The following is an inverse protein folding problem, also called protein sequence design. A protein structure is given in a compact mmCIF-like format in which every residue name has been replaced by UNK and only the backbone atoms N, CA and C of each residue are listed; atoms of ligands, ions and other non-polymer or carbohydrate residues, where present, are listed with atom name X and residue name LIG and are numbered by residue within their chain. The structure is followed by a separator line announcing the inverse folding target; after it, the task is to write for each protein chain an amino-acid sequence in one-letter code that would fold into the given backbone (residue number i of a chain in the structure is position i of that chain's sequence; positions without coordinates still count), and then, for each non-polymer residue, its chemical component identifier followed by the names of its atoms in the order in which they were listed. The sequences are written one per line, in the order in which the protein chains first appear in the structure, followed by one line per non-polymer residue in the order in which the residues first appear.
data_IF_373803755508
#
_entry.id   IF_373803755508
#
_cell.length_a   1.000
_cell.length_b   1.000
_cell.length_c   1.000
_cell.angle_alpha   90.00
_cell.angle_beta   90.00
_cell.angle_gamma   90.00
#
_symmetry.space_group_name_H-M   'P 1'
#
loop_
_entity.id
_entity.type
_entity.pdbx_description
1 polymer ?
#
# COMPACT_ATOMS: atom_id res chain seq x y z
N UNK A 1 10.72 -1.59 17.10
CA UNK A 1 9.07 -1.46 17.21
C UNK A 1 8.80 -1.72 15.97
N UNK A 2 7.83 -2.29 15.38
CA UNK A 2 7.43 -3.20 14.18
C UNK A 2 6.35 -1.41 13.80
N UNK A 3 7.11 -0.96 12.74
CA UNK A 3 6.22 0.22 12.67
C UNK A 3 4.93 -0.34 11.58
N UNK A 4 3.93 0.75 11.93
CA UNK A 4 2.74 0.24 11.59
C UNK A 4 2.54 0.12 10.08
N UNK A 5 3.30 0.95 9.42
CA UNK A 5 3.51 0.81 8.06
C UNK A 5 3.75 -1.04 7.55
N UNK A 6 4.06 -1.82 8.48
CA UNK A 6 4.19 -3.46 7.63
C UNK A 6 2.82 -4.15 8.03
N UNK A 7 2.24 -3.36 8.59
CA UNK A 7 0.77 -4.30 9.31
C UNK A 7 -0.22 -4.40 7.65
N UNK A 8 -0.47 -3.56 7.01
CA UNK A 8 -0.98 -3.92 5.70
C UNK A 8 -0.26 -5.56 5.26
N UNK A 9 1.39 -5.30 4.96
CA UNK A 9 1.87 -7.19 4.16
C UNK A 9 1.42 -8.16 5.05
N UNK A 10 0.90 -8.27 6.28
CA UNK A 10 0.10 -9.12 7.20
C UNK A 10 -0.66 -9.71 6.45
N UNK A 11 -1.54 -8.83 5.92
CA UNK A 11 -3.16 -9.50 4.83
C UNK A 11 -2.87 -10.78 3.95
N UNK A 12 -1.64 -10.13 3.61
CA UNK A 12 -1.42 -10.88 2.27
C UNK A 12 -0.60 -12.98 2.97
N UNK A 13 -0.19 -13.02 4.26
CA UNK A 13 -0.11 -14.12 5.25
C UNK A 13 -1.02 -14.76 5.46
N UNK A 14 -2.42 -13.97 5.39
CA UNK A 14 -4.04 -14.34 6.47
C UNK A 14 -4.48 -14.99 4.53
N UNK A 15 -4.44 -14.32 3.80
CA UNK A 15 -5.19 -14.49 2.46
C UNK A 15 -4.38 -15.24 1.52
N UNK A 16 -3.17 -15.97 2.15
CA UNK A 16 -2.44 -16.72 0.73
C UNK A 16 -2.97 -17.63 -0.02
N UNK A 17 -4.23 -18.71 0.20
CA UNK A 17 -4.57 -19.20 -0.54
C UNK A 17 -6.03 -18.73 -1.87
N UNK A 18 -5.70 -17.28 -2.09
CA UNK A 18 -6.87 -16.78 -2.79
C UNK A 18 -6.09 -15.99 -4.22
N UNK A 19 -4.48 -16.03 -3.78
CA UNK A 19 -3.70 -15.19 -4.41
C UNK A 19 -3.64 -15.28 -6.23
N UNK A 20 -4.09 -14.32 -7.09
CA UNK A 20 -3.64 -14.19 -8.38
C UNK A 20 -1.99 -13.45 -8.65
N UNK A 21 -1.68 -13.46 -9.47
CA UNK A 21 -0.62 -12.94 -9.88
C UNK A 21 -0.75 -11.52 -9.82
N UNK A 22 -1.66 -10.79 -9.70
CA UNK A 22 -1.58 -9.45 -9.92
C UNK A 22 -1.45 -8.68 -8.35
N UNK A 23 -1.85 -9.85 -7.37
CA UNK A 23 -1.77 -9.15 -5.70
C UNK A 23 -0.49 -9.57 -5.43
N UNK A 24 0.22 -10.56 -5.99
CA UNK A 24 1.82 -10.72 -5.84
C UNK A 24 2.45 -9.40 -6.45
N UNK A 25 2.24 -8.70 -7.34
CA UNK A 25 2.90 -7.15 -7.94
C UNK A 25 2.17 -6.28 -6.91
N UNK A 26 1.43 -6.53 -6.39
CA UNK A 26 0.98 -5.32 -5.95
C UNK A 26 1.68 -5.37 -4.39
N UNK A 27 1.85 -6.36 -3.47
CA UNK A 27 2.48 -7.20 -2.20
C UNK A 27 3.92 -6.51 -2.93
N UNK A 28 4.51 -6.68 -3.86
CA UNK A 28 5.98 -6.35 -4.21
C UNK A 28 6.27 -5.13 -4.27
N UNK A 29 5.12 -4.24 -4.58
CA UNK A 29 5.16 -2.72 -4.61
C UNK A 29 4.98 -1.97 -3.39
N UNK A 30 4.15 -2.36 -2.59
CA UNK A 30 3.61 -2.33 -1.34
C UNK A 30 5.25 -2.63 -0.82
N UNK A 31 6.06 -3.72 -0.58
CA UNK A 31 6.98 -3.75 0.28
C UNK A 31 7.89 -2.76 -0.16
N UNK A 32 8.22 -3.08 -1.59
CA UNK A 32 9.15 -2.18 -1.96
C UNK A 32 8.83 -0.63 -1.63
N UNK A 33 8.01 -0.10 -1.70
CA UNK A 33 7.69 1.39 -1.03
C UNK A 33 7.74 1.05 0.57
N UNK A 34 7.49 0.97 1.12
CA UNK A 34 7.68 0.44 2.56
C UNK A 34 9.33 0.16 3.14
N UNK A 35 10.13 -0.50 2.07
CA UNK A 35 11.86 -0.18 2.19
C UNK A 35 12.17 0.97 2.08
N UNK A 36 11.59 1.60 0.41
CA UNK A 36 12.91 2.95 0.77
C UNK A 36 12.31 3.34 1.47
N UNK A 37 11.25 3.78 2.03
CA UNK A 37 10.66 4.67 2.83
C UNK A 37 11.80 4.98 4.35
N UNK A 38 11.67 3.47 4.90
CA UNK A 38 12.36 3.51 5.73
C UNK A 38 13.78 3.47 5.36
N UNK A 39 14.46 3.62 4.61
CA UNK A 39 15.71 3.42 4.27
C UNK A 39 16.32 5.17 4.01
N UNK A 40 15.04 6.05 3.68
CA UNK A 40 15.33 7.60 3.39
C UNK A 40 15.69 8.29 5.03
N UNK A 41 17.07 8.28 5.08
CA UNK A 41 17.27 8.70 6.38
C UNK A 41 16.87 10.30 6.96
N UNK A 42 16.46 11.07 6.02
CA UNK A 42 16.18 12.51 5.99
C UNK A 42 15.21 13.18 6.12
N UNK A 43 14.36 12.21 6.63
CA UNK A 43 12.92 12.44 6.72
C UNK A 43 12.91 12.55 8.24
N UNK A 44 12.26 13.32 8.89
CA UNK A 44 12.10 12.97 10.46
C UNK A 44 11.47 11.92 10.50
N UNK A 45 11.37 11.49 11.92
CA UNK A 45 10.30 10.33 12.18
C UNK A 45 9.01 10.40 11.98
N UNK A 46 8.94 11.81 12.38
CA UNK A 46 7.51 12.59 12.79
C UNK A 46 6.78 12.39 11.02
N UNK A 47 7.38 13.18 10.42
CA UNK A 47 6.42 13.10 8.62
C UNK A 47 7.13 11.96 8.14
N UNK A 48 7.59 11.35 8.58
CA UNK A 48 8.02 9.88 7.68
C UNK A 48 6.73 9.37 8.20
N UNK A 49 6.31 9.29 9.11
CA UNK A 49 4.88 8.48 9.40
C UNK A 49 3.61 9.49 8.76
N UNK A 50 3.64 10.50 8.99
CA UNK A 50 2.39 11.37 8.34
C UNK A 50 2.16 11.27 6.88
N UNK A 51 3.60 11.43 6.05
CA UNK A 51 3.68 10.90 4.64
C UNK A 51 3.17 9.76 4.28
N UNK A 52 3.92 9.06 5.00
CA UNK A 52 3.64 7.11 4.99
C UNK A 52 2.59 6.92 4.93
N UNK A 53 1.87 7.49 6.64
CA UNK A 53 0.27 7.21 7.05
C UNK A 53 -0.58 8.20 6.40
N UNK A 54 -0.58 8.97 5.70
CA UNK A 54 -0.98 9.66 5.14
C UNK A 54 -2.05 8.92 3.56
N UNK A 55 -2.77 7.83 4.16
CA UNK A 55 -4.05 7.46 3.80
C UNK A 55 -3.89 6.66 2.27
N UNK A 56 -3.14 7.01 1.42
CA UNK A 56 -3.96 6.73 0.22
C UNK A 56 -2.96 5.39 -0.25
N UNK A 57 -1.68 4.68 0.40
CA UNK A 57 -0.72 3.78 0.00
C UNK A 57 -1.89 2.35 0.91
N UNK A 58 -1.66 2.44 1.97
CA UNK A 58 -2.69 1.97 3.24
C UNK A 58 -3.91 1.66 2.42
N UNK A 59 -5.15 2.83 2.66
CA UNK A 59 -5.87 2.60 1.78
C UNK A 59 -6.02 1.97 0.64
N UNK A 60 -5.36 2.62 -0.34
CA UNK A 60 -5.75 1.81 -1.83
C UNK A 60 -5.43 0.48 -1.39
N UNK A 61 -4.54 -0.11 -0.58
CA UNK A 61 -4.06 -1.40 -0.50
C UNK A 61 -5.01 -2.27 0.29
N UNK A 62 -5.63 -1.85 1.64
CA UNK A 62 -7.15 -2.01 1.97
C UNK A 62 -8.31 -2.21 1.23
N UNK A 63 -8.29 -1.14 0.56
CA UNK A 63 -9.45 -1.30 -0.47
C UNK A 63 -9.83 -2.53 -1.94
N UNK A 64 -8.10 -2.55 -1.95
CA UNK A 64 -7.45 -4.00 -2.50
C UNK A 64 -8.03 -4.87 -2.73
N UNK A 65 -7.69 -5.22 -1.10
CA UNK A 65 -7.84 -6.57 -0.28
C UNK A 65 -9.04 -6.73 -0.13
N UNK A 66 -9.90 -5.63 0.37
CA UNK A 66 -11.47 -5.60 1.07
C UNK A 66 -12.21 -4.97 0.20
N UNK A 67 -12.28 -5.16 -0.67
CA UNK A 67 -13.18 -4.62 -2.00
C UNK A 67 -15.15 -4.73 -1.10
N UNK A 68 -15.25 -5.43 -0.33
CA UNK A 68 -16.55 -6.08 0.21
C UNK A 68 -17.05 -4.95 1.62
N UNK A 69 -15.78 -4.01 2.04
CA UNK A 69 -15.82 -2.93 2.84
C UNK A 69 -16.66 -2.13 2.16
N UNK A 70 -16.73 -2.25 0.70
CA UNK A 70 -17.41 -0.42 0.17
C UNK A 70 -18.32 -1.15 -0.43
N UNK A 71 -19.56 -0.23 -1.42
CA UNK A 71 -20.28 -0.44 -1.84
C UNK A 71 -20.29 -1.30 -3.33
N UNK A 72 -20.46 -2.35 -3.35
CA UNK A 72 -21.03 -3.52 -4.49
C UNK A 72 -20.98 -2.89 -6.16
N UNK A 73 -21.62 -1.52 -6.00
CA UNK A 73 -21.83 -0.88 -7.51
C UNK A 73 -20.26 -0.34 -7.56
N UNK A 74 -19.34 0.06 -6.58
CA UNK A 74 -18.25 0.83 -6.95
C UNK A 74 -17.18 0.07 -6.40
N UNK A 75 -17.58 -1.57 -6.61
CA UNK A 75 -16.30 -1.65 -6.57
C UNK A 75 -14.90 -2.33 -6.89
N UNK A 76 -15.49 -2.59 -8.49
CA UNK A 76 -14.43 -2.00 -9.56
C UNK A 76 -13.93 -1.09 -9.68
N UNK A 77 -14.30 0.48 -9.74
CA UNK A 77 -13.82 1.78 -10.06
C UNK A 77 -13.05 2.14 -8.73
N UNK A 78 -13.43 1.41 -7.80
CA UNK A 78 -12.46 1.84 -6.33
C UNK A 78 -11.01 0.72 -6.30
N UNK A 79 -11.58 -0.42 -6.41
CA UNK A 79 -10.14 -1.67 -7.46
C UNK A 79 -8.92 -0.78 -8.30
N UNK A 80 -9.55 -0.20 -9.21
CA UNK A 80 -9.25 0.31 -9.86
C UNK A 80 -8.69 1.72 -9.29
N UNK A 81 -9.15 2.44 -8.78
CA UNK A 81 -8.22 4.20 -8.50
C UNK A 81 -7.47 3.68 -7.47
N UNK A 82 -7.93 2.70 -6.29
CA UNK A 82 -6.52 1.82 -5.29
C UNK A 82 -5.09 1.41 -6.03
N UNK A 83 -5.65 1.04 -7.04
CA UNK A 83 -4.35 0.07 -7.82
C UNK A 83 -3.42 1.52 -8.69
N UNK A 84 -4.26 2.37 -9.05
CA UNK A 84 -3.61 3.54 -9.67
C UNK A 84 -2.96 4.36 -8.85
N UNK A 85 -3.59 4.23 -7.50
CA UNK A 85 -2.88 5.79 -6.78
C UNK A 85 -1.70 4.93 -6.03
N UNK A 86 -1.91 3.58 -5.34
CA UNK A 86 -0.45 3.08 -5.18
C UNK A 86 0.49 2.97 -6.65
N UNK A 87 0.14 3.12 -7.35
CA UNK A 87 1.43 2.94 -8.65
C UNK A 87 1.84 4.35 -8.31
N UNK A 88 1.36 5.40 -8.72
CA UNK A 88 1.88 6.59 -8.67
C UNK A 88 2.50 7.35 -7.71
N UNK A 89 2.02 6.72 -6.61
CA UNK A 89 2.37 6.84 -5.47
C UNK A 89 4.05 6.50 -5.47
N UNK A 90 3.87 5.10 -5.55
CA UNK A 90 5.48 4.38 -5.85
C UNK A 90 6.23 4.86 -6.94
N UNK A 91 5.88 5.59 -8.28
CA UNK A 91 6.71 6.43 -9.11
C UNK A 91 6.79 8.18 -8.21
N UNK A 92 6.33 8.41 -7.46
CA UNK A 92 6.51 9.76 -6.97
C UNK A 92 7.87 9.21 -5.65
N UNK A 93 7.57 8.49 -5.09
CA UNK A 93 8.83 7.98 -4.30
C UNK A 93 10.02 7.74 -5.12
N UNK A 94 9.76 6.74 -6.21
CA UNK A 94 11.20 6.87 -6.61
C UNK A 94 11.64 8.05 -7.41
N UNK A 95 11.19 8.92 -7.74
CA UNK A 95 11.63 10.14 -8.60
C UNK A 95 12.48 10.97 -7.12
N UNK A 96 11.63 10.73 -6.33
CA UNK A 96 11.67 12.05 -4.57
C UNK A 96 13.24 11.30 -4.23
N UNK A 97 13.12 9.90 -4.26
CA UNK A 97 14.29 9.45 -3.42
C UNK A 97 15.31 9.31 -4.22
#
# INVERSE_FOLDING_TARGET
MIDPIFLPLIIPFLYRSHFCQKDILINILYLTYCVMVTWISDIPPGPRIGGLVAGIPMFAYVAYYFPELFDPREQYPTENLAVTALIAVFIIVLICC
#
